data_IF_174260552283
#
_entry.id   IF_174260552283
#
_cell.length_a   1.000
_cell.length_b   1.000
_cell.length_c   1.000
_cell.angle_alpha   90.00
_cell.angle_beta   90.00
_cell.angle_gamma   90.00
#
_symmetry.space_group_name_H-M   'P 1'
#
loop_
_entity.id
_entity.type
_entity.pdbx_description
1 polymer ?
#
# COMPACT_ATOMS: atom_id res chain seq x y z
N UNK A 1 14.67 5.00 -20.46
CA UNK A 1 15.04 4.96 -19.17
C UNK A 1 16.02 4.33 -18.80
N UNK A 2 17.12 5.45 -18.11
CA UNK A 2 18.28 4.71 -17.31
C UNK A 2 18.19 4.14 -16.58
N UNK A 3 19.29 3.18 -16.45
CA UNK A 3 19.63 2.38 -14.95
C UNK A 3 19.21 3.27 -13.93
N UNK A 4 20.01 4.57 -13.49
CA UNK A 4 20.06 5.15 -12.32
C UNK A 4 18.37 5.79 -12.64
N UNK A 5 17.98 6.24 -13.28
CA UNK A 5 16.59 6.67 -13.24
C UNK A 5 15.52 5.74 -12.90
N UNK A 6 15.15 4.30 -13.31
CA UNK A 6 14.72 3.57 -13.05
C UNK A 6 14.99 2.99 -11.91
N UNK A 7 16.45 3.09 -11.17
CA UNK A 7 16.62 2.94 -9.74
C UNK A 7 15.89 4.11 -8.47
N UNK A 8 15.93 5.08 -9.28
CA UNK A 8 15.21 6.22 -8.42
C UNK A 8 13.62 6.10 -8.42
N UNK A 9 13.17 6.15 -9.61
CA UNK A 9 11.53 5.47 -10.00
C UNK A 9 11.71 4.16 -8.97
N UNK A 10 12.39 3.11 -8.04
CA UNK A 10 11.76 2.00 -7.38
C UNK A 10 11.91 2.81 -6.15
N UNK A 11 13.16 3.99 -5.89
CA UNK A 11 13.28 4.25 -4.39
C UNK A 11 12.17 4.95 -4.39
N UNK A 12 11.54 5.57 -4.96
CA UNK A 12 10.02 6.75 -4.38
C UNK A 12 8.71 5.55 -4.60
N UNK A 13 8.73 4.66 -5.45
CA UNK A 13 7.89 3.50 -5.43
C UNK A 13 7.93 2.48 -4.46
N UNK A 14 8.70 2.24 -4.11
CA UNK A 14 8.94 1.38 -2.57
C UNK A 14 8.73 1.99 -0.97
N UNK A 15 9.13 3.21 -1.08
CA UNK A 15 8.44 3.83 0.15
C UNK A 15 7.20 3.76 0.00
N UNK A 16 5.96 4.30 -0.98
CA UNK A 16 4.45 4.12 -0.92
C UNK A 16 4.15 3.12 -1.36
N UNK A 17 4.92 2.15 -1.64
CA UNK A 17 4.23 0.97 -1.12
C UNK A 17 4.35 0.25 0.25
N UNK A 18 5.28 0.53 0.71
CA UNK A 18 5.68 0.08 2.21
C UNK A 18 4.50 1.24 3.06
N UNK A 19 4.02 2.66 2.53
CA UNK A 19 3.17 3.11 3.41
C UNK A 19 1.99 2.13 3.04
N UNK A 20 1.47 2.28 2.00
CA UNK A 20 0.27 1.06 1.74
C UNK A 20 -0.10 0.23 2.33
N UNK A 21 1.21 -0.99 2.35
CA UNK A 21 0.87 -1.99 2.82
C UNK A 21 1.26 -1.83 4.40
N UNK A 22 1.63 -0.55 5.41
CA UNK A 22 1.41 -0.72 6.57
C UNK A 22 -0.07 -0.01 6.81
N UNK A 23 -0.84 0.70 6.45
CA UNK A 23 -2.35 1.15 6.36
C UNK A 23 -3.12 -0.10 5.70
N UNK A 24 -2.43 -0.95 5.04
CA UNK A 24 -3.81 -2.00 5.35
C UNK A 24 -3.47 -2.91 6.01
N UNK A 25 -2.22 -3.33 6.37
CA UNK A 25 -1.98 -4.38 8.22
C UNK A 25 -2.62 -3.10 9.04
N UNK A 26 -2.86 -2.16 9.66
CA UNK A 26 -3.44 -1.29 10.20
C UNK A 26 -4.91 -1.77 10.40
N UNK A 27 -5.80 -1.17 9.19
CA UNK A 27 -6.81 -1.50 8.71
C UNK A 27 -7.62 -2.59 8.50
N UNK A 28 -6.64 -3.86 8.60
CA UNK A 28 -6.97 -5.63 7.62
C UNK A 28 -6.50 -6.13 8.95
N UNK A 29 -6.79 -5.77 10.45
CA UNK A 29 -5.86 -6.45 11.25
C UNK A 29 -6.22 -8.28 11.59
N UNK A 30 -7.46 -8.67 11.16
CA UNK A 30 -7.75 -10.01 10.64
C UNK A 30 -7.11 -10.96 9.83
N UNK A 31 -6.06 -10.58 8.75
CA UNK A 31 -5.66 -10.81 7.62
C UNK A 31 -4.47 -10.42 7.52
N UNK A 32 -3.19 -11.50 6.79
CA UNK A 32 -2.14 -11.33 6.94
C UNK A 32 -1.62 -10.52 5.33
N UNK A 33 -0.69 -9.73 5.49
CA UNK A 33 -0.15 -9.16 4.13
C UNK A 33 0.40 -10.46 3.47
N UNK A 34 1.17 -11.25 4.25
CA UNK A 34 1.79 -12.56 3.21
C UNK A 34 0.59 -13.09 2.56
N UNK A 35 -0.42 -13.18 2.38
CA UNK A 35 -1.73 -13.93 1.92
C UNK A 35 -2.62 -13.07 1.82
N UNK A 36 -2.30 -11.65 1.34
CA UNK A 36 -3.09 -10.37 0.36
C UNK A 36 -2.09 -10.71 -0.82
N UNK A 37 -3.33 -10.79 -1.49
CA UNK A 37 -2.43 -10.46 -3.25
C UNK A 37 -2.40 -9.29 -3.21
N UNK A 38 -1.42 -8.99 -4.34
CA UNK A 38 -1.69 -7.75 -5.41
C UNK A 38 -2.91 -6.82 -5.88
N UNK A 39 -3.81 -8.04 -6.13
CA UNK A 39 -5.39 -6.98 -6.52
C UNK A 39 -5.94 -7.14 -5.47
N UNK A 40 -6.57 -7.62 -4.39
CA UNK A 40 -6.76 -7.00 -3.05
C UNK A 40 -6.25 -6.65 -2.16
N UNK A 41 -5.02 -6.04 -2.44
CA UNK A 41 -4.39 -4.71 -1.60
C UNK A 41 -4.59 -3.51 -2.78
N UNK A 42 -4.44 -3.25 -4.27
CA UNK A 42 -4.99 -2.32 -4.82
C UNK A 42 -7.03 -2.33 -4.91
N UNK A 43 -7.33 -2.61 -4.66
CA UNK A 43 -8.99 -2.88 -4.48
C UNK A 43 -8.88 -2.44 -3.34
N UNK A 44 -8.71 -2.84 -2.08
CA UNK A 44 -8.29 -2.12 -0.88
C UNK A 44 -8.25 -0.62 -1.27
N UNK A 45 -6.87 -0.52 -1.84
CA UNK A 45 -6.39 0.72 -1.85
C UNK A 45 -7.14 1.47 -2.63
N UNK A 46 -7.63 1.51 -3.80
CA UNK A 46 -8.70 1.80 -4.11
C UNK A 46 -9.92 2.89 -3.61
N UNK A 47 -10.67 1.42 -3.05
CA UNK A 47 -11.69 2.20 -2.27
C UNK A 47 -11.56 3.21 -0.89
N UNK A 48 -10.45 3.25 -0.55
CA UNK A 48 -10.23 4.36 0.33
C UNK A 48 -9.81 5.56 -0.08
N UNK A 49 -9.82 5.99 -1.71
CA UNK A 49 -9.82 7.19 -2.59
C UNK A 49 -10.97 7.56 -2.53
N UNK A 50 -12.44 6.39 -2.60
CA UNK A 50 -13.76 7.11 -2.43
C UNK A 50 -14.73 7.23 -0.86
N UNK A 51 -14.40 5.99 0.08
CA UNK A 51 -14.77 5.46 1.24
C UNK A 51 -13.87 5.32 1.91
N UNK A 52 -13.02 6.12 2.33
CA UNK A 52 -11.84 5.90 3.37
C UNK A 52 -12.74 5.20 5.09
N UNK A 53 -11.40 4.50 5.16
CA UNK A 53 -12.04 4.03 6.76
C UNK A 53 -11.40 4.68 7.40
N UNK A 54 -12.45 5.01 8.83
CA UNK A 54 -11.49 5.26 9.72
C UNK A 54 -10.54 5.94 10.27
N UNK A 55 -9.64 6.78 10.97
CA UNK A 55 -8.23 6.22 10.90
C UNK A 55 -8.33 6.08 12.64
N UNK A 56 -7.67 5.23 12.79
CA UNK A 56 -7.41 4.31 13.95
C UNK A 56 -5.82 4.94 14.59
N UNK A 57 -5.71 5.89 14.20
CA UNK A 57 -4.45 6.46 15.13
C UNK A 57 -4.46 7.85 15.80
N UNK A 58 -5.22 8.10 15.71
CA UNK A 58 -5.87 8.87 16.69
C UNK A 58 -5.75 8.88 18.32
#
# INVERSE_FOLDING_TARGET
MTKDEHKKLHQDLHKSLDEICADYIVHNRDKLISETSVIELMKWSYGQTIDPDDDIYV
#
